data_IF_039193063604
#
_entry.id   IF_039193063604
#
_cell.length_a   1.000
_cell.length_b   1.000
_cell.length_c   1.000
_cell.angle_alpha   90.00
_cell.angle_beta   90.00
_cell.angle_gamma   90.00
#
_symmetry.space_group_name_H-M   'P 1'
#
loop_
_entity.id
_entity.type
_entity.pdbx_description
1 polymer ?
#
# COMPACT_ATOMS: atom_id res chain seq x y z
N UNK A 1 -7.83 17.04 -15.84
CA UNK A 1 -6.67 17.31 -14.56
C UNK A 1 -6.16 16.76 -14.21
N UNK A 2 -4.54 17.53 -13.94
CA UNK A 2 -3.33 16.36 -13.67
C UNK A 2 -3.59 16.09 -12.01
N UNK A 3 -3.43 14.89 -12.04
CA UNK A 3 -3.68 14.26 -10.26
C UNK A 3 -2.26 13.54 -10.50
N UNK A 4 -1.96 13.66 -9.27
CA UNK A 4 -0.52 12.65 -8.99
C UNK A 4 -0.95 11.19 -7.88
N UNK A 5 -0.17 10.42 -8.45
CA UNK A 5 -0.61 8.92 -7.95
C UNK A 5 0.74 8.68 -7.03
N UNK A 6 0.63 9.13 -5.39
CA UNK A 6 1.25 8.65 -4.59
C UNK A 6 1.24 7.52 -4.29
N UNK A 7 2.21 6.80 -5.43
CA UNK A 7 2.93 5.50 -5.23
C UNK A 7 4.29 4.90 -5.71
N UNK A 8 5.17 4.14 -5.44
CA UNK A 8 6.21 4.10 -6.95
C UNK A 8 5.62 2.03 -7.04
N UNK A 9 4.60 1.70 -6.59
CA UNK A 9 4.32 0.34 -7.12
C UNK A 9 3.98 0.15 -8.38
N UNK A 10 4.46 -0.34 -9.72
CA UNK A 10 4.12 -0.29 -10.78
C UNK A 10 2.41 -0.90 -11.33
N UNK A 11 2.15 -2.17 -10.58
CA UNK A 11 1.29 -2.22 -10.46
C UNK A 11 -0.19 -1.57 -9.67
N UNK A 12 0.01 -0.96 -8.61
CA UNK A 12 -0.73 0.09 -8.17
C UNK A 12 -1.08 0.88 -8.97
N UNK A 13 -0.22 1.83 -9.87
CA UNK A 13 -0.07 2.61 -10.68
C UNK A 13 -0.58 2.30 -11.80
N UNK A 14 -0.59 1.24 -12.30
CA UNK A 14 -1.23 0.56 -13.82
C UNK A 14 -2.99 0.42 -13.37
N UNK A 15 -3.13 -0.67 -12.17
CA UNK A 15 -4.32 -0.28 -11.55
C UNK A 15 -5.54 0.61 -11.37
N UNK A 16 -4.98 1.82 -10.36
CA UNK A 16 -5.04 3.48 -10.46
C UNK A 16 -5.46 3.79 -11.82
N UNK A 17 -4.52 4.05 -12.77
CA UNK A 17 -4.70 4.48 -13.99
C UNK A 17 -5.68 4.18 -14.75
N UNK A 18 -6.20 2.75 -14.91
CA UNK A 18 -7.23 2.06 -15.45
C UNK A 18 -8.43 2.57 -14.66
N UNK A 19 -8.56 2.35 -13.47
CA UNK A 19 -9.55 2.89 -12.72
C UNK A 19 -10.37 4.07 -13.43
N UNK A 20 -9.53 5.08 -12.94
CA UNK A 20 -9.44 6.75 -13.02
C UNK A 20 -9.47 6.94 -14.78
N UNK A 21 -9.42 5.83 -15.58
CA UNK A 21 -9.32 6.59 -16.91
C UNK A 21 -10.53 6.97 -17.93
N UNK A 22 -11.87 7.11 -17.38
CA UNK A 22 -12.83 7.58 -17.42
C UNK A 22 -13.44 9.03 -17.01
N UNK A 23 -12.31 9.16 -15.67
CA UNK A 23 -12.66 10.31 -15.26
C UNK A 23 -12.40 11.72 -15.56
N UNK A 24 -11.54 11.62 -16.54
CA UNK A 24 -10.91 13.02 -17.35
C UNK A 24 -9.69 13.38 -16.22
N UNK A 25 -9.54 12.46 -15.38
CA UNK A 25 -8.04 12.71 -14.77
C UNK A 25 -6.97 11.89 -15.33
N UNK A 26 -5.78 12.75 -15.77
CA UNK A 26 -4.66 12.46 -16.46
C UNK A 26 -3.72 12.22 -15.20
N UNK A 27 -3.52 10.83 -14.81
CA UNK A 27 -2.93 10.38 -13.72
C UNK A 27 -1.35 10.69 -13.98
N UNK A 28 -0.44 10.78 -13.08
CA UNK A 28 1.08 11.16 -13.28
C UNK A 28 1.09 10.25 -12.03
N UNK A 29 2.40 9.60 -12.36
CA UNK A 29 3.53 9.07 -11.02
C UNK A 29 3.90 10.24 -10.05
N UNK A 30 4.18 10.14 -8.65
CA UNK A 30 4.86 11.12 -7.59
C UNK A 30 6.31 10.73 -8.63
N UNK A 31 7.05 10.02 -8.88
CA UNK A 31 8.39 9.82 -9.57
C UNK A 31 8.73 10.28 -10.62
N UNK A 32 7.62 11.12 -11.79
CA UNK A 32 7.73 11.20 -12.73
C UNK A 32 8.49 12.71 -12.10
N UNK A 33 7.91 13.64 -11.18
CA UNK A 33 8.40 14.59 -10.20
C UNK A 33 9.77 14.12 -9.28
N UNK A 34 10.16 13.62 -9.56
CA UNK A 34 11.59 12.61 -8.59
C UNK A 34 11.06 12.77 -7.09
N UNK A 35 9.80 12.87 -6.66
CA UNK A 35 9.27 12.69 -5.63
C UNK A 35 9.56 11.69 -4.72
N UNK A 36 10.38 11.18 -3.78
CA UNK A 36 10.36 10.10 -3.05
C UNK A 36 9.47 9.60 -2.15
N UNK A 37 9.24 8.09 -1.82
CA UNK A 37 8.44 7.92 -0.97
C UNK A 37 8.62 8.46 0.30
N UNK A 38 7.04 8.45 0.86
CA UNK A 38 6.75 9.14 2.17
C UNK A 38 7.29 8.26 3.12
N UNK A 39 7.43 8.65 4.38
CA UNK A 39 7.75 7.77 5.86
C UNK A 39 5.96 7.40 6.12
N UNK A 40 6.03 6.28 6.08
CA UNK A 40 4.38 5.50 6.38
C UNK A 40 5.13 5.16 8.29
N UNK A 41 4.64 6.42 8.65
CA UNK A 41 4.36 6.03 10.34
C UNK A 41 2.93 5.87 11.04
N UNK A 42 1.99 5.57 10.07
CA UNK A 42 0.96 5.55 10.46
C UNK A 42 0.69 3.93 11.21
N UNK A 43 -0.46 4.08 11.93
CA UNK A 43 -0.82 2.70 12.73
C UNK A 43 -1.91 2.03 11.79
N UNK A 44 -2.55 3.07 10.85
CA UNK A 44 -3.57 2.21 9.96
C UNK A 44 -3.65 2.64 9.04
N UNK A 45 -4.17 1.86 7.83
CA UNK A 45 -3.85 2.22 6.38
C UNK A 45 -4.69 3.36 5.55
N UNK A 46 -5.45 4.42 6.80
CA UNK A 46 -6.14 5.22 6.44
C UNK A 46 -5.14 6.68 6.49
N UNK A 47 -3.75 6.63 7.42
CA UNK A 47 -3.01 7.22 8.19
C UNK A 47 -2.05 7.17 7.44
N UNK A 48 -1.14 6.23 6.45
CA UNK A 48 -0.72 5.74 5.54
C UNK A 48 -0.86 6.78 4.08
N UNK A 49 -1.77 6.47 4.14
CA UNK A 49 -2.66 6.57 2.47
C UNK A 49 -2.70 8.31 2.28
N UNK A 50 -3.29 8.71 3.52
CA UNK A 50 -3.13 10.44 3.83
C UNK A 50 -1.90 11.20 3.46
N UNK A 51 -1.01 10.31 4.36
CA UNK A 51 1.17 10.98 5.01
C UNK A 51 1.11 10.89 3.25
N UNK A 52 1.03 9.99 2.10
CA UNK A 52 1.63 9.44 1.36
C UNK A 52 0.74 10.45 0.00
N UNK A 53 -0.31 11.06 0.15
CA UNK A 53 -1.02 11.77 -0.39
C UNK A 53 -0.54 13.17 -0.28
N UNK A 54 -0.62 13.30 1.07
CA UNK A 54 0.15 15.01 1.73
C UNK A 54 1.39 15.17 1.10
N UNK A 55 1.89 14.26 1.36
CA UNK A 55 3.58 13.98 0.73
C UNK A 55 3.46 14.57 -0.46
N UNK A 56 3.25 13.75 -1.64
CA UNK A 56 3.07 13.81 -3.16
C UNK A 56 2.49 15.23 -3.31
N UNK A 57 1.05 15.70 -2.51
CA UNK A 57 0.93 16.98 -3.25
C UNK A 57 1.27 18.17 -2.76
N UNK A 58 2.10 18.20 -1.44
CA UNK A 58 3.47 19.44 -1.16
C UNK A 58 4.32 19.20 -1.78
N UNK A 59 4.74 18.38 -2.44
CA UNK A 59 6.30 18.28 -3.06
C UNK A 59 6.01 18.75 -4.26
N UNK A 60 4.66 18.31 -5.08
CA UNK A 60 4.30 18.82 -6.47
C UNK A 60 3.73 20.39 -6.59
N UNK A 61 2.64 20.17 -5.50
CA UNK A 61 1.61 21.90 -5.75
C UNK A 61 0.43 21.05 -6.72
N UNK A 62 0.32 19.84 -6.54
CA UNK A 62 -0.38 19.27 -7.54
C UNK A 62 -1.55 18.34 -6.73
N UNK A 63 -3.26 17.87 -7.03
CA UNK A 63 -3.66 17.23 -6.34
C UNK A 63 -3.32 15.84 -6.21
N UNK A 64 -3.04 15.26 -5.39
CA UNK A 64 -2.65 13.43 -5.10
C UNK A 64 -3.60 12.46 -4.75
N UNK A 65 -3.31 11.93 -5.26
CA UNK A 65 -4.02 10.40 -4.72
C UNK A 65 -3.26 9.42 -4.27
N UNK A 66 -3.94 8.66 -2.85
CA UNK A 66 -2.72 7.83 -2.46
C UNK A 66 -3.72 6.59 -2.32
N UNK A 67 -3.01 5.39 -1.62
CA UNK A 67 -3.58 4.05 -1.79
C UNK A 67 -3.01 3.66 -0.12
N UNK A 68 -3.06 3.24 0.37
CA UNK A 68 -2.34 2.15 1.44
C UNK A 68 -3.23 0.95 1.83
N UNK A 69 -2.53 -0.29 1.66
CA UNK A 69 -3.34 -1.54 1.17
C UNK A 69 -2.39 -2.62 2.57
N UNK A 70 -3.15 -3.58 2.82
CA UNK A 70 -2.32 -4.85 3.40
C UNK A 70 -3.67 -6.03 3.45
N UNK A 71 -2.75 -7.30 4.48
CA UNK A 71 -3.30 -8.28 4.62
C UNK A 71 -3.27 -7.88 5.90
N UNK A 72 -4.83 -8.03 6.38
CA UNK A 72 -5.03 -7.98 8.04
C UNK A 72 -5.58 -9.94 8.08
N UNK A 73 -4.62 -10.63 9.42
CA UNK A 73 -5.39 -11.91 9.65
C UNK A 73 -5.92 -11.98 11.01
N UNK A 74 -6.99 -12.54 11.44
CA UNK A 74 -7.77 -12.26 12.31
C UNK A 74 -6.80 -13.03 13.62
N UNK A 75 -6.57 -14.08 13.24
CA UNK A 75 -5.78 -15.17 14.47
C UNK A 75 -4.86 -14.83 14.71
N UNK A 76 -3.71 -13.67 13.57
CA UNK A 76 -2.49 -12.84 14.03
C UNK A 76 -2.95 -11.65 14.63
N UNK A 77 -3.80 -11.26 15.28
CA UNK A 77 -4.59 -9.37 15.49
C UNK A 77 -4.22 -8.37 14.27
N UNK A 78 -4.96 -9.05 13.15
CA UNK A 78 -4.42 -8.10 12.14
C UNK A 78 -3.34 -7.97 11.77
N UNK A 79 -2.02 -8.93 12.12
CA UNK A 79 -0.47 -8.71 11.47
C UNK A 79 -0.78 -9.58 9.85
N UNK A 80 -0.20 -9.50 9.18
CA UNK A 80 0.61 -8.27 9.30
C UNK A 80 0.41 -6.71 9.05
N UNK A 81 -0.62 -6.32 8.51
CA UNK A 81 -1.76 -5.46 8.66
C UNK A 81 -1.13 -3.78 8.05
N UNK A 82 -0.77 -3.04 8.38
CA UNK A 82 0.44 -2.02 7.55
C UNK A 82 1.90 -2.26 7.52
N UNK A 83 2.19 -3.57 8.17
CA UNK A 83 3.98 -3.95 7.23
C UNK A 83 3.47 -4.81 6.20
N UNK A 84 2.56 -5.25 5.59
CA UNK A 84 3.02 -6.20 4.92
C UNK A 84 3.14 -6.24 3.90
N UNK A 85 3.90 -5.50 3.11
CA UNK A 85 5.20 -5.21 2.47
C UNK A 85 6.37 -5.20 3.14
N UNK A 86 6.57 -5.08 4.53
CA UNK A 86 8.08 -5.36 4.90
C UNK A 86 7.83 -6.28 6.20
N UNK A 87 6.70 -7.46 5.69
CA UNK A 87 6.45 -8.41 6.79
C UNK A 87 7.62 -9.05 7.34
N UNK A 88 8.36 -9.33 6.53
CA UNK A 88 9.80 -10.51 6.91
C UNK A 88 10.76 -9.28 6.98
N UNK A 89 10.57 -8.14 6.55
CA UNK A 89 11.80 -7.55 7.40
C UNK A 89 11.74 -6.28 6.41
N UNK A 90 13.31 -5.72 6.04
CA UNK A 90 13.64 -4.80 5.21
C UNK A 90 14.54 -5.72 4.11
N UNK A 91 14.04 -5.28 2.59
CA UNK A 91 14.03 -5.43 1.61
C UNK A 91 13.31 -7.14 1.49
N UNK A 92 12.28 -7.10 1.92
CA UNK A 92 11.54 -8.23 1.85
C UNK A 92 10.99 -8.41 0.76
N UNK A 93 10.54 -9.76 -0.21
CA UNK A 93 9.66 -9.91 -1.80
C UNK A 93 8.47 -10.12 -1.18
N UNK A 94 7.71 -10.26 -2.20
CA UNK A 94 6.52 -10.74 -2.20
C UNK A 94 6.30 -12.35 -0.97
N UNK A 95 7.39 -13.25 -1.98
CA UNK A 95 8.13 -14.58 -1.51
C UNK A 95 7.84 -14.74 0.37
N UNK A 96 9.25 -13.93 0.45
CA UNK A 96 9.49 -13.70 1.44
C UNK A 96 8.72 -13.75 2.52
N UNK A 97 7.72 -12.23 2.45
CA UNK A 97 6.40 -12.01 2.95
C UNK A 97 5.06 -13.47 3.17
N UNK A 98 5.02 -14.45 1.98
CA UNK A 98 4.25 -15.12 2.00
C UNK A 98 4.53 -16.19 2.93
N UNK A 99 6.00 -16.78 3.12
CA UNK A 99 7.06 -17.49 3.91
C UNK A 99 6.51 -17.77 4.92
N UNK A 100 6.95 -16.16 5.43
CA UNK A 100 6.86 -15.89 6.83
C UNK A 100 5.53 -15.76 7.31
N UNK A 101 4.50 -15.51 6.68
CA UNK A 101 2.82 -15.64 7.03
C UNK A 101 2.90 -17.42 7.10
N UNK A 102 2.74 -17.69 6.09
CA UNK A 102 2.48 -19.18 6.41
C UNK A 102 3.34 -19.83 7.46
N UNK A 103 4.26 -19.81 7.58
CA UNK A 103 4.88 -19.94 9.39
C UNK A 103 4.76 -19.72 10.03
N UNK A 104 4.17 -18.06 10.37
CA UNK A 104 3.32 -17.30 11.19
C UNK A 104 1.46 -18.67 11.34
N UNK A 105 1.18 -18.72 10.32
CA UNK A 105 -0.22 -19.43 10.65
C UNK A 105 -0.43 -21.33 10.53
N UNK A 106 1.42 -22.06 10.77
CA UNK A 106 1.38 -22.88 11.09
C UNK A 106 0.88 -23.61 11.94
N UNK A 107 0.12 -25.05 11.85
CA UNK A 107 -1.06 -25.49 12.85
C UNK A 107 -2.18 -24.48 13.25
N UNK A 108 -2.44 -23.28 13.05
CA UNK A 108 -3.79 -23.09 12.65
C UNK A 108 -4.76 -23.44 12.51
N UNK A 109 -6.07 -23.61 12.80
CA UNK A 109 -7.01 -24.51 12.86
C UNK A 109 -7.60 -23.72 11.77
N UNK A 110 -8.38 -24.40 10.46
CA UNK A 110 -8.91 -23.48 9.36
C UNK A 110 -9.83 -22.70 9.65
N UNK A 111 -10.69 -22.98 10.29
CA UNK A 111 -11.86 -22.29 11.20
C UNK A 111 -11.32 -21.17 11.32
N UNK A 112 -10.44 -21.09 11.78
CA UNK A 112 -9.24 -19.76 12.38
C UNK A 112 -8.43 -18.91 11.60
N UNK A 113 -8.52 -19.61 10.77
CA UNK A 113 -7.81 -18.07 9.86
C UNK A 113 -8.44 -17.67 8.45
N UNK A 114 -8.94 -16.67 8.90
CA UNK A 114 -9.90 -15.88 8.46
C UNK A 114 -9.27 -14.33 8.38
N UNK A 115 -9.17 -14.04 7.17
CA UNK A 115 -8.06 -12.78 6.48
C UNK A 115 -8.81 -11.57 5.88
N UNK A 116 -8.53 -10.49 5.78
CA UNK A 116 -9.17 -9.35 4.86
C UNK A 116 -8.06 -9.00 3.94
N UNK A 117 -8.43 -8.43 3.01
CA UNK A 117 -6.89 -6.95 2.35
C UNK A 117 -8.15 -5.82 2.50
N UNK A 118 -7.56 -4.75 3.00
CA UNK A 118 -7.42 -3.48 3.33
C UNK A 118 -7.26 -2.53 1.91
#
# INVERSE_FOLDING_TARGET
>A
MKVVLASDNQGKLAELTSLLADTGFVCVSQGEFGVSSAEETGSTFVENALLKARHAALSTGLCAIADDSGLAVDHLNGAPGVHSARYSGAGATDEDNRQCLLTAMAGVPVDQRTARFH
#
